data_IF_123282917657
#
_entry.id   IF_123282917657
#
_cell.length_a   1.000
_cell.length_b   1.000
_cell.length_c   1.000
_cell.angle_alpha   90.00
_cell.angle_beta   90.00
_cell.angle_gamma   90.00
#
_symmetry.space_group_name_H-M   'P 1'
#
loop_
_entity.id
_entity.type
_entity.pdbx_description
1 polymer ?
#
# COMPACT_ATOMS: atom_id res chain seq x y z
N UNK A 1 20.97 12.94 -24.36
CA UNK A 1 21.74 12.05 -25.31
C UNK A 1 21.59 10.31 -24.89
N UNK A 2 22.05 9.78 -25.74
CA UNK A 2 22.25 8.24 -25.47
C UNK A 2 22.95 7.48 -26.58
N UNK A 3 23.62 6.82 -25.95
CA UNK A 3 25.00 6.19 -26.72
C UNK A 3 25.11 4.78 -26.72
N UNK A 4 24.82 3.66 -27.63
CA UNK A 4 25.09 2.46 -27.08
C UNK A 4 26.08 2.18 -27.53
N UNK A 5 27.04 1.31 -26.94
CA UNK A 5 28.39 0.79 -27.35
C UNK A 5 28.27 -0.86 -27.20
N UNK A 6 29.09 -1.18 -28.24
CA UNK A 6 29.51 -2.93 -28.78
C UNK A 6 30.65 -3.46 -28.48
N UNK A 7 30.98 -4.14 -27.26
CA UNK A 7 32.48 -4.93 -26.99
C UNK A 7 32.04 -6.15 -26.75
N UNK A 8 31.42 -6.78 -28.03
CA UNK A 8 30.77 -8.13 -27.87
C UNK A 8 29.32 -8.51 -27.45
N UNK A 9 29.01 -7.89 -26.60
CA UNK A 9 27.67 -7.01 -25.86
C UNK A 9 27.40 -5.82 -25.94
N UNK A 10 26.36 -5.83 -26.03
CA UNK A 10 25.56 -4.13 -25.84
C UNK A 10 25.36 -3.56 -24.57
N UNK A 11 26.16 -2.45 -24.23
CA UNK A 11 25.58 -1.15 -23.11
C UNK A 11 25.38 -0.35 -23.87
N UNK A 12 24.67 0.66 -22.93
CA UNK A 12 23.75 1.60 -23.33
C UNK A 12 24.52 2.93 -22.12
N UNK A 13 24.77 3.88 -22.69
CA UNK A 13 25.04 5.44 -21.78
C UNK A 13 23.81 5.97 -21.63
N UNK A 14 23.15 6.88 -20.46
CA UNK A 14 22.33 7.94 -20.97
C UNK A 14 22.95 8.91 -20.32
N UNK A 15 22.70 10.26 -21.26
CA UNK A 15 22.99 11.65 -20.59
C UNK A 15 21.86 12.51 -20.59
N UNK A 16 21.85 13.55 -20.19
CA UNK A 16 20.34 14.61 -19.67
C UNK A 16 21.51 15.47 -19.46
N UNK A 17 20.92 16.89 -20.28
CA UNK A 17 21.59 17.81 -20.38
C UNK A 17 19.81 18.88 -19.71
N UNK A 18 19.88 19.54 -19.45
CA UNK A 18 18.90 20.42 -18.94
C UNK A 18 18.73 21.53 -19.65
N UNK A 19 18.27 22.12 -20.44
CA UNK A 19 18.35 23.31 -21.50
C UNK A 19 17.59 24.33 -20.58
N UNK A 20 16.53 24.53 -20.39
CA UNK A 20 15.85 25.33 -19.42
C UNK A 20 15.30 24.85 -18.30
N UNK A 21 15.20 25.81 -17.11
CA UNK A 21 14.67 24.29 -15.72
C UNK A 21 12.75 25.09 -15.65
N UNK A 22 12.80 25.94 -16.45
CA UNK A 22 11.29 26.14 -16.23
C UNK A 22 10.37 26.29 -15.10
N UNK A 23 9.91 25.24 -14.66
CA UNK A 23 8.83 25.21 -12.83
C UNK A 23 9.64 24.84 -12.03
N UNK A 24 10.75 24.18 -12.65
CA UNK A 24 12.14 23.97 -11.62
C UNK A 24 12.49 25.33 -10.36
N UNK A 25 12.89 26.16 -11.81
CA UNK A 25 13.20 27.24 -10.69
C UNK A 25 12.26 27.89 -9.18
N UNK A 26 11.26 27.31 -9.43
CA UNK A 26 9.92 27.37 -8.06
C UNK A 26 9.39 26.42 -7.54
N UNK A 27 9.82 24.70 -8.04
CA UNK A 27 9.68 24.02 -7.31
C UNK A 27 10.48 23.25 -6.58
N UNK A 28 11.56 23.65 -5.53
CA UNK A 28 12.41 23.30 -5.07
C UNK A 28 12.01 21.47 -4.43
N UNK A 29 10.84 21.15 -4.62
CA UNK A 29 11.10 19.97 -4.01
C UNK A 29 11.52 18.82 -4.98
N UNK A 30 11.39 19.22 -6.15
CA UNK A 30 12.24 18.09 -7.28
C UNK A 30 13.45 18.43 -7.55
N UNK A 31 14.12 17.81 -7.51
CA UNK A 31 15.63 17.92 -8.14
C UNK A 31 16.20 16.90 -9.56
N UNK A 32 16.25 17.68 -10.58
CA UNK A 32 16.78 17.14 -11.49
C UNK A 32 18.50 17.52 -11.54
N UNK A 33 18.92 16.20 -11.64
CA UNK A 33 20.69 16.21 -12.02
C UNK A 33 21.13 15.77 -13.40
N UNK A 34 21.44 17.14 -13.85
CA UNK A 34 22.40 16.79 -15.14
C UNK A 34 22.96 15.66 -15.10
N UNK A 35 23.60 14.80 -16.29
CA UNK A 35 24.73 14.18 -16.36
C UNK A 35 24.85 14.27 -17.94
N UNK A 36 25.93 15.31 -17.64
CA UNK A 36 26.96 15.54 -19.57
C UNK A 36 27.39 14.07 -20.20
N UNK A 37 27.24 13.26 -20.73
CA UNK A 37 28.68 12.53 -21.16
C UNK A 37 28.73 13.70 -22.49
N UNK A 38 30.12 12.99 -22.78
CA UNK A 38 31.06 13.16 -24.08
C UNK A 38 30.56 13.60 -25.26
N UNK A 39 31.07 13.94 -25.95
CA UNK A 39 30.56 13.93 -27.47
C UNK A 39 30.88 12.67 -28.69
N UNK A 40 30.16 11.77 -28.47
CA UNK A 40 30.37 10.41 -29.33
C UNK A 40 29.31 10.63 -30.84
N UNK A 41 29.87 10.10 -32.00
CA UNK A 41 29.69 9.90 -33.39
C UNK A 41 29.44 8.38 -33.40
N UNK A 42 28.38 7.77 -34.17
CA UNK A 42 28.49 6.51 -34.71
C UNK A 42 29.70 6.19 -35.38
N UNK A 43 30.36 5.26 -35.24
CA UNK A 43 31.50 4.55 -35.63
C UNK A 43 32.67 4.87 -34.97
N UNK A 44 32.42 5.88 -33.90
CA UNK A 44 33.78 5.82 -32.68
C UNK A 44 34.10 4.85 -32.29
N UNK A 45 35.54 4.55 -31.74
CA UNK A 45 35.92 3.54 -31.38
C UNK A 45 36.78 4.01 -30.24
N UNK A 46 36.68 3.76 -28.68
CA UNK A 46 37.12 3.73 -27.84
C UNK A 46 37.85 2.56 -26.48
N UNK A 47 38.79 2.95 -25.75
CA UNK A 47 38.98 1.71 -25.21
C UNK A 47 38.22 1.79 -23.85
N UNK A 48 37.98 0.60 -23.16
CA UNK A 48 36.53 0.88 -22.03
C UNK A 48 37.91 0.81 -20.81
N UNK A 49 37.77 1.91 -19.96
CA UNK A 49 38.65 1.77 -18.64
C UNK A 49 39.09 0.50 -18.17
N UNK A 50 37.63 -0.05 -17.93
CA UNK A 50 37.54 -1.13 -16.97
C UNK A 50 36.14 -2.35 -17.26
N UNK A 51 36.09 -3.53 -17.23
CA UNK A 51 35.34 -4.27 -17.42
C UNK A 51 35.21 -5.25 -16.50
N UNK A 52 33.88 -5.13 -15.50
CA UNK A 52 33.70 -5.84 -14.17
C UNK A 52 32.44 -6.18 -14.54
N UNK A 53 32.36 -7.60 -13.75
CA UNK A 53 31.35 -8.81 -13.20
C UNK A 53 30.64 -8.15 -12.01
N UNK A 54 30.18 -7.63 -11.84
CA UNK A 54 29.39 -7.07 -10.83
C UNK A 54 28.60 -7.88 -10.15
N UNK A 55 28.27 -8.40 -9.02
CA UNK A 55 27.28 -9.36 -8.18
C UNK A 55 26.17 -8.41 -7.43
N UNK A 56 24.92 -8.68 -7.86
CA UNK A 56 23.60 -7.90 -7.03
C UNK A 56 22.77 -8.59 -6.36
N UNK A 57 22.24 -8.12 -5.28
CA UNK A 57 21.28 -9.21 -4.50
C UNK A 57 19.88 -8.34 -4.46
N UNK A 58 18.54 -8.99 -4.96
CA UNK A 58 17.07 -8.55 -4.71
C UNK A 58 17.04 -7.59 -3.24
N UNK A 59 16.59 -6.67 -2.78
CA UNK A 59 16.25 -6.22 -1.68
C UNK A 59 14.53 -6.77 -1.46
N UNK A 60 14.44 -6.83 0.03
CA UNK A 60 12.90 -6.59 0.20
C UNK A 60 12.22 -5.38 0.37
N UNK A 61 10.84 -5.39 -0.12
CA UNK A 61 10.57 -4.31 0.06
C UNK A 61 10.38 -3.19 0.85
N UNK A 62 10.03 -2.21 1.11
CA UNK A 62 10.17 -1.15 2.23
C UNK A 62 8.56 -1.50 2.67
N UNK A 63 8.71 -0.63 3.91
CA UNK A 63 7.47 -0.47 4.83
C UNK A 63 6.65 0.20 4.19
N UNK A 64 5.11 0.32 4.50
CA UNK A 64 4.46 1.26 3.77
C UNK A 64 4.45 2.53 4.70
N UNK A 65 4.73 3.66 4.04
CA UNK A 65 4.65 5.18 4.39
C UNK A 65 2.97 5.79 4.29
N UNK A 66 2.69 6.72 4.40
CA UNK A 66 1.55 7.33 5.12
C UNK A 66 0.78 7.30 3.53
N UNK A 67 1.87 7.70 2.69
CA UNK A 67 1.72 8.27 1.33
C UNK A 67 1.32 7.02 0.23
N UNK A 68 2.14 5.69 0.97
CA UNK A 68 1.93 4.46 0.02
C UNK A 68 0.79 3.75 0.84
N UNK A 69 0.39 3.75 1.78
CA UNK A 69 -1.05 3.58 2.23
C UNK A 69 -2.49 4.68 1.14
N UNK A 70 -2.31 5.80 1.43
CA UNK A 70 -3.07 6.51 0.42
C UNK A 70 -3.28 6.10 -0.76
N UNK A 71 -2.29 5.57 -1.22
CA UNK A 71 -1.58 5.51 -2.99
C UNK A 71 -2.50 3.89 -2.82
N UNK A 72 -2.39 3.44 -1.51
CA UNK A 72 -3.14 2.42 -1.53
C UNK A 72 -4.48 2.22 -1.73
N UNK A 73 -4.96 2.94 -0.97
CA UNK A 73 -6.43 3.28 -0.77
C UNK A 73 -6.96 4.18 -1.66
N UNK A 74 -6.64 4.57 -2.58
CA UNK A 74 -7.17 5.15 -3.90
C UNK A 74 -6.76 3.87 -4.76
N UNK A 75 -5.81 3.19 -5.06
CA UNK A 75 -6.06 2.01 -6.03
C UNK A 75 -7.12 0.98 -5.48
N UNK A 76 -7.75 1.28 -4.46
CA UNK A 76 -8.44 0.28 -4.14
C UNK A 76 -9.91 1.17 -4.10
N UNK A 77 -10.05 2.11 -3.90
CA UNK A 77 -11.10 2.60 -4.24
C UNK A 77 -11.91 2.80 -2.61
N UNK A 78 -10.94 3.26 -1.75
CA UNK A 78 -11.78 3.50 -0.37
C UNK A 78 -11.01 4.64 0.39
N UNK A 79 -11.69 4.82 0.86
CA UNK A 79 -12.13 6.52 1.65
C UNK A 79 -11.80 7.33 0.75
N UNK A 80 -12.96 7.53 -0.51
CA UNK A 80 -13.47 8.32 -1.23
C UNK A 80 -13.62 9.73 -0.36
N UNK A 81 -13.62 10.67 -0.89
CA UNK A 81 -14.69 11.88 -0.46
C UNK A 81 -13.51 12.78 0.81
N UNK A 82 -12.29 12.85 1.03
CA UNK A 82 -11.00 12.91 1.79
C UNK A 82 -11.29 12.60 2.96
N UNK A 83 -11.97 11.40 3.15
CA UNK A 83 -11.79 10.57 4.40
C UNK A 83 -10.60 9.55 4.97
N UNK A 84 -9.68 9.50 3.72
CA UNK A 84 -8.53 8.90 3.81
C UNK A 84 -7.79 8.90 5.25
N UNK A 85 -7.48 10.07 5.28
CA UNK A 85 -6.56 10.74 6.72
C UNK A 85 -7.06 9.87 8.15
N UNK A 86 -8.76 10.37 7.91
CA UNK A 86 -9.66 9.95 9.50
C UNK A 86 -9.23 8.23 9.53
N UNK A 87 -9.37 8.02 8.74
CA UNK A 87 -9.09 5.84 8.61
C UNK A 87 -7.96 5.92 8.67
N UNK A 88 -6.74 6.15 8.63
CA UNK A 88 -5.84 6.53 8.65
C UNK A 88 -5.06 6.96 10.38
N UNK A 89 -5.75 8.41 10.73
CA UNK A 89 -5.67 8.51 11.69
C UNK A 89 -6.52 7.28 13.00
N UNK A 90 -7.50 7.35 12.85
CA UNK A 90 -8.44 5.75 14.03
C UNK A 90 -7.35 4.69 13.90
N UNK A 91 -6.65 4.06 12.91
CA UNK A 91 -6.00 2.78 13.42
C UNK A 91 -4.97 3.37 13.94
N UNK A 92 -3.95 4.38 14.16
CA UNK A 92 -3.28 4.83 14.55
C UNK A 92 -3.28 5.16 16.66
N UNK A 93 -4.50 5.83 16.11
CA UNK A 93 -5.21 6.32 17.89
C UNK A 93 -5.38 4.87 18.50
N UNK A 94 -6.30 3.59 17.76
CA UNK A 94 -6.59 2.61 18.33
C UNK A 94 -5.19 1.30 18.57
N UNK A 95 -3.97 2.23 18.22
CA UNK A 95 -2.24 1.63 18.67
C UNK A 95 -2.49 0.41 17.61
N UNK A 96 -3.50 -0.32 16.79
CA UNK A 96 -3.68 -1.12 15.58
C UNK A 96 -2.05 -0.91 14.75
N UNK A 97 -1.49 -0.27 14.68
CA UNK A 97 -0.26 0.20 14.34
C UNK A 97 0.58 1.08 14.91
N UNK A 98 1.62 1.49 14.82
CA UNK A 98 3.11 2.29 15.03
C UNK A 98 3.67 2.60 14.04
N UNK A 99 4.47 4.03 14.31
CA UNK A 99 5.24 4.42 13.00
C UNK A 99 6.66 4.33 14.08
N UNK A 100 7.15 3.77 12.82
CA UNK A 100 8.98 3.13 12.95
C UNK A 100 9.48 4.26 12.15
N UNK A 101 10.49 4.99 12.78
CA UNK A 101 11.35 6.01 13.07
C UNK A 101 10.44 7.53 12.51
N UNK A 102 9.31 7.61 13.04
CA UNK A 102 7.97 8.23 12.63
C UNK A 102 7.69 8.05 11.05
N UNK A 103 7.68 7.81 10.36
CA UNK A 103 7.65 7.60 9.22
C UNK A 103 6.72 6.21 8.55
N UNK A 104 7.25 5.21 9.11
CA UNK A 104 7.09 3.69 8.87
C UNK A 104 5.90 3.20 9.71
N UNK A 105 4.97 2.63 8.94
CA UNK A 105 3.55 1.63 9.68
C UNK A 105 4.12 0.61 9.83
N UNK A 106 3.84 0.19 11.20
CA UNK A 106 4.49 -1.53 11.61
C UNK A 106 2.72 -1.55 12.15
N UNK A 107 2.14 -2.84 11.94
CA UNK A 107 1.11 -3.62 12.49
C UNK A 107 1.73 -4.28 13.84
N UNK A 108 0.95 -3.41 15.04
CA UNK A 108 0.96 -3.90 16.43
C UNK A 108 0.64 -5.39 16.60
N UNK A 109 0.66 -5.92 18.04
CA UNK A 109 0.46 -7.10 17.90
C UNK A 109 -1.42 -7.71 17.93
N UNK A 110 -2.08 -6.29 18.45
CA UNK A 110 -3.84 -6.63 18.24
C UNK A 110 -3.95 -6.38 17.04
N UNK A 111 -3.35 -5.49 16.14
CA UNK A 111 -3.54 -5.19 14.24
C UNK A 111 -3.49 -6.44 13.56
N UNK A 112 -2.45 -7.10 13.83
CA UNK A 112 -1.99 -8.30 13.44
C UNK A 112 -2.68 -9.54 14.33
N UNK A 113 -3.33 -9.63 15.32
CA UNK A 113 -4.42 -10.56 15.39
C UNK A 113 -5.45 -10.68 15.00
N UNK A 114 -6.27 -9.55 14.68
CA UNK A 114 -7.48 -8.83 14.07
C UNK A 114 -7.25 -9.44 13.14
N UNK A 115 -6.56 -8.81 11.71
CA UNK A 115 -6.91 -9.39 10.67
C UNK A 115 -6.55 -10.87 10.15
N UNK A 116 -5.56 -11.12 10.64
CA UNK A 116 -5.59 -13.02 10.68
C UNK A 116 -6.66 -13.68 11.46
N UNK A 117 -7.13 -13.26 11.67
CA UNK A 117 -8.77 -13.66 12.42
C UNK A 117 -9.56 -13.56 11.44
N UNK A 118 -10.00 -12.69 11.08
CA UNK A 118 -10.58 -12.54 10.07
C UNK A 118 -10.30 -13.57 8.50
N UNK A 119 -9.10 -13.37 8.13
CA UNK A 119 -8.48 -14.12 7.61
C UNK A 119 -8.97 -15.84 7.39
N UNK A 120 -8.21 -16.27 8.57
CA UNK A 120 -8.71 -17.40 8.78
C UNK A 120 -10.17 -17.71 9.10
N UNK A 121 -11.09 -16.92 9.40
CA UNK A 121 -12.45 -17.09 9.15
C UNK A 121 -12.74 -17.11 7.76
N UNK A 122 -12.28 -16.85 7.00
CA UNK A 122 -12.93 -17.00 5.49
C UNK A 122 -13.78 -15.18 5.83
N UNK A 123 -13.59 -14.38 6.10
CA UNK A 123 -14.58 -13.07 6.30
C UNK A 123 -13.90 -12.19 5.61
N UNK A 124 -14.20 -11.53 4.61
CA UNK A 124 -13.43 -10.44 3.77
C UNK A 124 -13.12 -9.24 4.41
N UNK A 125 -13.16 -9.57 5.42
CA UNK A 125 -13.02 -7.97 6.50
C UNK A 125 -12.20 -7.13 6.37
N UNK A 126 -10.92 -7.94 6.05
CA UNK A 126 -9.39 -7.38 5.96
C UNK A 126 -9.33 -6.50 4.60
N UNK A 127 -10.21 -7.40 3.80
CA UNK A 127 -10.24 -6.88 2.54
C UNK A 127 -10.93 -5.65 1.88
N UNK A 128 -10.33 -4.35 0.80
CA UNK A 128 -11.04 -3.32 0.67
C UNK A 128 -12.26 -3.46 -0.40
N UNK A 129 -12.28 -4.87 -0.82
CA UNK A 129 -13.82 -5.30 -1.81
C UNK A 129 -14.66 -4.56 -1.03
N UNK A 130 -15.40 -5.20 -0.06
CA UNK A 130 -15.96 -4.78 0.46
C UNK A 130 -16.95 -3.51 0.15
N UNK A 131 -15.88 -2.56 1.28
CA UNK A 131 -15.71 -1.09 1.67
C UNK A 131 -15.78 -0.22 0.07
N UNK A 132 -15.22 -0.56 -1.08
CA UNK A 132 -15.12 -0.22 -2.39
C UNK A 132 -16.48 -0.11 -2.83
N UNK A 133 -17.22 -1.49 -2.82
CA UNK A 133 -18.14 -1.27 -3.33
C UNK A 133 -19.55 -0.51 -2.56
N UNK A 134 -19.46 -0.17 -1.31
CA UNK A 134 -20.07 0.42 -0.46
C UNK A 134 -20.22 1.95 -0.76
N UNK A 135 -18.57 2.49 -1.36
CA UNK A 135 -18.65 3.74 -1.49
C UNK A 135 -19.12 3.64 -3.40
N UNK A 136 -18.68 3.00 -3.61
CA UNK A 136 -19.78 3.64 -5.31
C UNK A 136 -20.61 3.23 -4.95
N UNK A 137 -21.75 2.20 -4.21
CA UNK A 137 -23.08 2.87 -3.94
C UNK A 137 -23.45 3.89 -3.20
N UNK A 138 -22.92 4.64 -2.41
CA UNK A 138 -22.58 5.86 -2.27
C UNK A 138 -22.85 6.88 -3.45
N UNK A 139 -21.83 6.64 -3.83
CA UNK A 139 -21.86 7.55 -5.12
C UNK A 139 -22.91 7.82 -5.97
N UNK A 140 -23.34 6.45 -6.41
CA UNK A 140 -24.73 5.91 -6.98
C UNK A 140 -25.85 6.40 -6.57
N UNK A 141 -25.97 7.10 -5.57
CA UNK A 141 -26.52 7.79 -4.55
C UNK A 141 -26.96 9.22 -5.22
N UNK A 142 -25.56 9.46 -4.42
CA UNK A 142 -25.42 11.23 -4.65
C UNK A 142 -25.90 11.36 -6.13
N UNK A 143 -25.57 10.65 -7.45
CA UNK A 143 -25.46 10.73 -8.76
C UNK A 143 -27.33 10.70 -9.38
N UNK A 144 -28.08 10.26 -8.50
CA UNK A 144 -29.39 9.71 -8.75
C UNK A 144 -29.80 8.38 -8.98
N UNK A 145 -28.89 7.49 -9.30
CA UNK A 145 -28.91 6.58 -9.86
C UNK A 145 -29.29 5.31 -9.33
N UNK A 146 -29.34 5.32 -7.93
CA UNK A 146 -29.18 4.31 -7.29
C UNK A 146 -30.63 4.77 -5.76
N UNK A 147 -31.21 4.22 -5.39
CA UNK A 147 -32.23 4.33 -4.01
C UNK A 147 -31.15 3.95 -2.60
N UNK A 148 -31.06 5.15 -1.74
CA UNK A 148 -30.86 4.87 -0.71
C UNK A 148 -31.48 3.87 0.40
N UNK A 149 -32.70 3.67 0.70
CA UNK A 149 -33.23 2.48 1.31
C UNK A 149 -32.70 1.43 0.50
N UNK A 150 -32.74 1.20 -0.52
CA UNK A 150 -32.01 -0.22 -1.24
C UNK A 150 -30.58 -0.26 -0.90
N UNK A 151 -30.09 0.25 -1.07
CA UNK A 151 -28.37 0.45 -0.57
C UNK A 151 -28.17 0.00 0.93
N UNK A 152 -29.78 0.82 1.62
CA UNK A 152 -29.09 0.79 3.38
C UNK A 152 -29.22 -0.90 3.59
N UNK A 153 -30.47 -1.45 3.20
CA UNK A 153 -31.56 -2.32 3.26
C UNK A 153 -30.44 -3.77 3.12
N UNK A 154 -29.80 -3.41 1.51
CA UNK A 154 -28.62 -4.71 1.09
C UNK A 154 -27.93 -4.89 2.50
N UNK A 155 -27.20 -3.68 2.69
CA UNK A 155 -26.06 -3.41 3.57
C UNK A 155 -26.40 -3.90 4.80
N UNK A 156 -27.03 -3.80 5.33
CA UNK A 156 -27.70 -4.18 6.63
C UNK A 156 -27.47 -5.85 6.49
N UNK A 157 -28.30 -5.71 5.84
CA UNK A 157 -28.34 -7.22 5.71
C UNK A 157 -26.98 -8.13 5.47
N UNK A 158 -26.29 -7.95 4.45
CA UNK A 158 -24.96 -8.23 3.93
C UNK A 158 -24.15 -8.29 5.65
N UNK A 159 -23.80 -7.37 6.24
CA UNK A 159 -23.32 -6.76 7.18
C UNK A 159 -23.80 -8.31 8.50
N UNK A 160 -24.88 -8.42 8.27
CA UNK A 160 -25.68 -9.15 9.66
C UNK A 160 -25.28 -10.26 9.29
N UNK A 161 -25.05 -11.09 8.09
CA UNK A 161 -25.23 -12.12 7.92
C UNK A 161 -23.19 -12.47 7.89
N UNK A 162 -22.73 -11.25 7.62
CA UNK A 162 -21.33 -11.21 8.31
C UNK A 162 -20.37 -11.44 9.80
N UNK A 163 -21.42 -10.70 10.07
CA UNK A 163 -21.80 -10.40 11.73
C UNK A 163 -21.97 -12.01 12.28
N UNK A 164 -23.23 -13.05 11.85
CA UNK A 164 -23.40 -14.55 12.25
C UNK A 164 -22.23 -15.26 11.99
N UNK A 165 -21.73 -14.59 10.63
CA UNK A 165 -20.28 -16.37 10.55
C UNK A 165 -19.28 -15.65 11.72
N UNK A 166 -19.19 -14.35 12.09
CA UNK A 166 -17.86 -14.16 13.44
C UNK A 166 -18.47 -14.59 14.13
N UNK A 167 -19.63 -14.21 14.63
CA UNK A 167 -19.82 -15.20 15.81
C UNK A 167 -19.71 -16.98 15.93
N UNK A 168 -20.11 -17.35 14.98
CA UNK A 168 -19.89 -19.17 14.73
C UNK A 168 -18.51 -19.26 14.86
N UNK A 169 -17.54 -18.58 14.65
CA UNK A 169 -16.07 -18.68 14.41
C UNK A 169 -15.40 -18.11 15.54
N UNK A 170 -15.87 -17.08 16.28
CA UNK A 170 -15.43 -16.68 17.43
C UNK A 170 -13.76 -17.19 18.26
N UNK A 171 -14.09 -18.47 18.53
CA UNK A 171 -12.87 -19.37 18.90
C UNK A 171 -11.48 -19.07 18.46
N UNK A 172 -11.57 -18.72 16.53
CA UNK A 172 -10.30 -18.17 15.93
C UNK A 172 -9.72 -16.95 16.09
N UNK A 173 -10.79 -15.98 16.83
CA UNK A 173 -10.44 -14.62 17.09
C UNK A 173 -9.66 -14.98 18.47
N UNK A 174 -10.10 -15.37 19.16
CA UNK A 174 -9.54 -16.19 20.40
C UNK A 174 -8.14 -16.63 20.04
N UNK A 175 -8.21 -17.59 19.52
CA UNK A 175 -6.46 -18.45 19.32
C UNK A 175 -5.59 -17.25 18.57
N UNK A 176 -6.06 -16.65 17.63
CA UNK A 176 -4.63 -15.53 16.64
C UNK A 176 -4.82 -15.13 17.98
N UNK A 177 -5.66 -13.70 18.71
CA UNK A 177 -5.07 -12.80 19.75
C UNK A 177 -4.51 -13.59 20.84
N UNK A 178 -4.78 -15.11 21.36
CA UNK A 178 -4.04 -15.55 21.92
C UNK A 178 -2.07 -15.66 21.75
N UNK A 179 -2.18 -16.19 20.31
CA UNK A 179 -0.60 -16.25 19.62
C UNK A 179 -0.19 -14.86 19.94
N UNK A 180 -0.85 -13.88 19.65
CA UNK A 180 0.27 -12.95 19.74
C UNK A 180 0.03 -12.03 21.14
N UNK A 181 -0.87 -12.02 21.93
CA UNK A 181 -0.88 -11.39 23.18
C UNK A 181 -0.40 -11.98 24.35
N UNK A 182 0.16 -13.38 24.31
CA UNK A 182 0.12 -14.21 25.61
C UNK A 182 -0.41 -14.26 26.51
N UNK A 183 -1.54 -13.99 26.09
CA UNK A 183 -2.66 -14.28 27.41
C UNK A 183 -3.60 -15.37 26.86
N UNK A 184 -3.63 -16.73 27.38
CA UNK A 184 -4.70 -17.60 27.43
C UNK A 184 -5.94 -16.97 27.99
N UNK A 185 -7.22 -17.13 27.20
CA UNK A 185 -8.41 -17.08 27.80
C UNK A 185 -9.02 -17.98 28.71
N UNK A 186 -9.20 -17.24 29.97
CA UNK A 186 -9.52 -18.63 31.03
C UNK A 186 -10.77 -18.84 30.91
N UNK A 187 -11.67 -19.53 30.15
CA UNK A 187 -13.28 -19.79 29.99
C UNK A 187 -13.24 -21.01 31.50
N UNK A 188 -13.64 -19.92 32.62
CA UNK A 188 -14.30 -19.96 33.78
C UNK A 188 -15.70 -20.97 33.41
N UNK A 189 -15.89 -22.49 33.21
CA UNK A 189 -17.10 -22.97 33.32
C UNK A 189 -17.68 -22.92 34.41
N UNK A 190 -18.73 -21.96 34.66
CA UNK A 190 -19.64 -22.12 35.78
C UNK A 190 -20.84 -22.95 35.49
N UNK A 191 -20.85 -24.01 36.20
CA UNK A 191 -21.84 -25.25 36.30
C UNK A 191 -22.96 -24.86 36.11
#
# INVERSE_FOLDING_TARGET
MDVNVNIFENFRAKGLIIKEYNYLNVYKYENWKGKSIGDYCTGDTFTPDEIIMCRGETTAPQLLTESDIITLMDKHGIGTDATQAEHIEKIKMRQYVSLYQKIYFIPGKLGMALVESYDQMGIGFAQPMLRADLEKDLQKICDGKKNWKTVLDAQIQFYMDMFGKLVENQHIMDVSVGKYIQSTPQYNNTS
#
